data_IF_097446118636
#
_entry.id   IF_097446118636
#
_cell.length_a   1.000
_cell.length_b   1.000
_cell.length_c   1.000
_cell.angle_alpha   90.00
_cell.angle_beta   90.00
_cell.angle_gamma   90.00
#
_symmetry.space_group_name_H-M   'P 1'
#
loop_
_entity.id
_entity.type
_entity.pdbx_description
1 polymer ?
#
# COMPACT_ATOMS: atom_id res chain seq x y z
N UNK A 1 5.29 22.46 -5.15
CA UNK A 1 3.87 21.63 -5.79
C UNK A 1 3.26 22.14 -6.82
N UNK A 2 3.02 22.18 -8.10
CA UNK A 2 1.48 22.51 -8.48
C UNK A 2 0.99 21.28 -9.07
N UNK A 3 -0.45 21.34 -9.27
CA UNK A 3 -1.41 20.20 -10.01
C UNK A 3 -0.79 20.72 -11.62
N UNK A 4 -0.71 19.16 -11.96
CA UNK A 4 -0.65 19.57 -13.52
C UNK A 4 -1.72 18.76 -14.70
N UNK A 5 -2.59 18.04 -13.44
CA UNK A 5 -3.39 17.07 -14.04
C UNK A 5 -4.64 16.69 -13.03
N UNK A 6 -5.83 16.28 -13.29
CA UNK A 6 -6.39 15.73 -12.67
C UNK A 6 -7.30 14.47 -13.19
N UNK A 7 -7.31 13.35 -12.62
CA UNK A 7 -8.58 12.11 -13.24
C UNK A 7 -9.63 11.49 -12.11
N UNK A 8 -10.50 11.33 -12.83
CA UNK A 8 -11.59 11.20 -11.98
C UNK A 8 -12.00 9.27 -11.71
N UNK A 9 -11.75 8.68 -11.41
CA UNK A 9 -11.51 7.28 -11.43
C UNK A 9 -12.75 6.62 -11.69
N UNK A 10 -13.06 5.34 -11.97
CA UNK A 10 -14.45 4.90 -12.47
C UNK A 10 -14.98 4.59 -11.10
N UNK A 11 -14.37 4.42 -9.91
CA UNK A 11 -14.95 4.49 -8.77
C UNK A 11 -15.19 5.79 -7.92
N UNK A 12 -15.35 6.14 -6.71
CA UNK A 12 -15.33 7.11 -6.35
C UNK A 12 -14.24 7.54 -5.43
N UNK A 13 -13.55 6.41 -5.15
CA UNK A 13 -12.50 6.48 -3.87
C UNK A 13 -11.20 5.95 -4.81
N UNK A 14 -10.02 6.43 -5.03
CA UNK A 14 -9.08 5.66 -5.04
C UNK A 14 -7.96 4.86 -4.32
N UNK A 15 -7.77 3.98 -4.17
CA UNK A 15 -7.07 2.98 -3.02
C UNK A 15 -5.33 3.29 -3.88
N UNK A 16 -5.07 2.90 -5.16
CA UNK A 16 -3.57 2.29 -5.54
C UNK A 16 -3.21 3.53 -6.38
N UNK A 17 -2.80 3.59 -7.45
CA UNK A 17 -1.66 4.24 -8.38
C UNK A 17 -0.56 3.82 -8.66
N UNK A 18 -0.67 2.50 -9.87
CA UNK A 18 0.99 2.47 -10.20
C UNK A 18 1.44 2.70 -11.88
N UNK A 19 2.91 2.88 -12.26
CA UNK A 19 2.97 2.49 -13.13
C UNK A 19 3.07 1.09 -13.71
N UNK A 20 2.59 0.81 -14.82
CA UNK A 20 2.98 -1.08 -15.37
C UNK A 20 3.38 -0.86 -17.11
N UNK A 21 3.74 -1.54 -17.87
CA UNK A 21 4.54 -1.82 -18.73
C UNK A 21 5.53 -1.12 -18.85
N UNK A 22 6.29 -1.04 -18.46
CA UNK A 22 7.54 0.28 -18.32
C UNK A 22 7.15 1.60 -18.33
N UNK A 23 6.33 1.99 -17.79
CA UNK A 23 6.28 3.31 -17.48
C UNK A 23 5.09 3.67 -18.16
N UNK A 24 3.97 2.82 -19.64
CA UNK A 24 3.31 3.64 -20.83
C UNK A 24 2.47 3.80 -19.97
N UNK A 25 1.70 3.12 -19.20
CA UNK A 25 0.80 2.78 -18.52
C UNK A 25 0.40 3.38 -17.09
N UNK A 26 -1.00 3.94 -16.40
CA UNK A 26 -0.88 4.18 -14.87
C UNK A 26 -2.16 3.09 -14.89
N UNK A 27 -2.02 2.02 -13.99
CA UNK A 27 -2.90 1.17 -13.13
C UNK A 27 -3.39 1.49 -12.02
N UNK A 28 -4.52 2.06 -12.37
CA UNK A 28 -5.25 2.71 -10.47
C UNK A 28 -6.55 1.79 -10.51
N UNK A 29 -6.81 1.04 -9.19
CA UNK A 29 -7.58 0.66 -8.58
C UNK A 29 -8.07 1.47 -7.44
N UNK A 30 -9.58 1.55 -7.97
CA UNK A 30 -10.74 2.86 -7.63
C UNK A 30 -11.96 1.48 -6.56
N UNK A 31 -12.54 2.38 -5.44
CA UNK A 31 -14.02 1.42 -5.22
C UNK A 31 -15.24 2.50 -4.97
N UNK A 32 -16.35 2.04 -5.30
CA UNK A 32 -17.05 2.57 -5.05
C UNK A 32 -17.73 2.54 -3.20
N UNK A 33 -18.82 2.81 -2.46
CA UNK A 33 -19.89 2.78 -1.71
C UNK A 33 -20.20 1.13 -1.43
N UNK A 34 -20.41 0.76 -2.22
CA UNK A 34 -21.32 -0.64 -2.13
C UNK A 34 -19.85 -1.94 -2.71
N UNK A 35 -18.96 -1.53 -2.35
CA UNK A 35 -17.12 -2.16 -1.62
C UNK A 35 -16.83 -3.03 -3.28
N UNK A 36 -17.65 -2.13 -4.48
CA UNK A 36 -17.25 -2.70 -5.71
C UNK A 36 -16.36 -2.13 -6.08
N UNK A 37 -14.79 -2.98 -6.93
CA UNK A 37 -13.68 -2.29 -7.38
C UNK A 37 -13.89 -2.11 -8.81
N UNK A 38 -13.02 -0.95 -8.74
CA UNK A 38 -12.66 -0.36 -10.57
C UNK A 38 -11.16 -0.70 -10.84
N UNK A 39 -10.74 -1.27 -11.92
CA UNK A 39 -9.93 -1.37 -12.49
C UNK A 39 -9.52 -0.87 -13.76
N UNK A 40 -9.12 0.50 -13.56
CA UNK A 40 -8.82 1.60 -14.64
C UNK A 40 -7.24 1.44 -14.86
N UNK A 41 -7.00 1.36 -16.33
CA UNK A 41 -5.71 1.57 -17.27
C UNK A 41 -5.71 2.97 -17.94
N UNK A 42 -4.93 3.92 -17.87
CA UNK A 42 -4.75 5.11 -18.81
C UNK A 42 -3.94 5.06 -19.31
N UNK A 43 -2.92 5.78 -20.13
CA UNK A 43 -2.08 5.98 -21.41
C UNK A 43 -1.33 7.18 -20.17
N UNK A 44 0.15 6.84 -20.17
CA UNK A 44 0.70 7.49 -19.24
C UNK A 44 1.05 9.02 -19.86
N UNK A 45 1.15 8.65 -20.91
CA UNK A 45 1.71 10.28 -21.65
C UNK A 45 0.43 11.41 -21.93
N UNK A 46 -1.59 11.09 -22.40
CA UNK A 46 -1.95 11.95 -22.27
C UNK A 46 -3.53 11.83 -21.37
N UNK A 47 -2.97 10.51 -20.44
CA UNK A 47 -4.13 10.32 -19.70
C UNK A 47 -5.53 9.80 -19.56
N UNK A 48 -5.45 9.54 -21.30
CA UNK A 48 -6.86 9.03 -21.85
C UNK A 48 -7.07 7.34 -20.81
N UNK A 49 -7.99 7.09 -20.79
CA UNK A 49 -8.68 6.21 -20.15
C UNK A 49 -8.46 4.96 -21.53
N UNK A 50 -7.81 4.12 -20.86
CA UNK A 50 -7.74 2.77 -22.35
C UNK A 50 -8.52 1.42 -22.06
N UNK A 51 -8.71 1.36 -20.52
CA UNK A 51 -9.15 0.30 -20.09
C UNK A 51 -10.06 0.07 -18.28
N UNK A 52 -10.79 0.01 -18.58
CA UNK A 52 -11.99 -0.27 -17.12
C UNK A 52 -13.02 -1.28 -17.07
N UNK A 53 -12.87 -1.95 -15.80
CA UNK A 53 -13.31 -3.35 -15.29
C UNK A 53 -13.92 -3.04 -14.05
N UNK A 54 -14.78 -3.57 -14.09
CA UNK A 54 -15.66 -3.39 -12.51
C UNK A 54 -15.23 -5.29 -12.00
N UNK A 55 -14.64 -5.38 -10.73
CA UNK A 55 -14.62 -6.68 -10.05
C UNK A 55 -15.00 -6.54 -8.33
N UNK A 56 -15.89 -7.26 -8.33
CA UNK A 56 -16.24 -7.63 -6.87
C UNK A 56 -15.03 -8.32 -6.02
N UNK A 57 -15.10 -7.41 -4.44
CA UNK A 57 -14.20 -7.95 -3.60
C UNK A 57 -12.89 -7.51 -3.94
N UNK A 58 -12.17 -7.32 -4.81
CA UNK A 58 -11.02 -7.09 -5.08
C UNK A 58 -10.50 -6.08 -4.01
N UNK A 59 -9.26 -6.25 -3.39
CA UNK A 59 -8.39 -5.71 -2.69
C UNK A 59 -7.14 -5.02 -3.17
N UNK A 60 -6.64 -5.73 -3.98
CA UNK A 60 -5.08 -5.44 -4.46
C UNK A 60 -4.92 -5.79 -5.90
N UNK A 61 -4.19 -5.18 -6.26
CA UNK A 61 -3.40 -5.44 -7.89
C UNK A 61 -2.22 -5.21 -8.44
N UNK A 62 -1.52 -5.78 -8.57
CA UNK A 62 -0.18 -5.41 -8.99
C UNK A 62 0.12 -6.11 -10.15
N UNK A 63 1.05 -5.73 -11.33
CA UNK A 63 2.03 -5.96 -12.49
C UNK A 63 2.94 -6.89 -11.87
N UNK A 64 3.50 -8.38 -12.41
CA UNK A 64 4.27 -8.99 -11.79
C UNK A 64 5.55 -8.81 -13.10
N UNK A 65 6.84 -9.31 -12.98
CA UNK A 65 7.63 -9.13 -13.62
C UNK A 65 7.91 -10.16 -14.66
N UNK A 66 6.48 -11.32 -14.86
CA UNK A 66 6.16 -11.73 -16.52
C UNK A 66 5.32 -11.60 -17.16
N UNK A 67 5.08 -9.69 -16.49
CA UNK A 67 3.77 -8.81 -17.12
C UNK A 67 2.40 -9.13 -17.51
N UNK A 68 2.15 -10.49 -16.22
CA UNK A 68 1.02 -11.07 -15.42
C UNK A 68 0.45 -10.17 -14.42
N UNK A 69 -0.97 -9.86 -13.80
CA UNK A 69 -1.25 -9.50 -12.90
C UNK A 69 -1.90 -10.42 -11.73
N UNK A 70 -1.44 -10.12 -10.43
CA UNK A 70 -1.56 -10.42 -9.26
C UNK A 70 -3.12 -9.83 -9.19
N UNK A 71 -3.81 -10.48 -8.51
CA UNK A 71 -5.29 -9.81 -7.90
C UNK A 71 -5.55 -10.84 -6.78
N UNK A 72 -5.73 -9.99 -5.68
CA UNK A 72 -6.40 -10.63 -3.94
C UNK A 72 -7.53 -9.92 -3.80
N UNK A 73 -8.43 -11.06 -3.01
CA UNK A 73 -10.14 -10.61 -3.22
C UNK A 73 -9.94 -11.06 -1.34
N UNK A 74 -11.26 -10.31 -0.99
CA UNK A 74 -12.32 -10.95 0.52
C UNK A 74 -12.33 -12.26 0.89
N UNK A 75 -12.56 -13.35 -0.38
CA UNK A 75 -12.51 -14.39 -0.14
C UNK A 75 -11.57 -15.55 0.10
N UNK A 76 -10.26 -14.76 0.39
CA UNK A 76 -8.94 -15.54 0.19
C UNK A 76 -8.54 -15.84 -0.83
N UNK A 77 -9.42 -15.62 -1.78
CA UNK A 77 -8.94 -15.87 -3.14
C UNK A 77 -7.62 -14.97 -4.28
N UNK A 78 -6.91 -15.38 -4.65
CA UNK A 78 -5.88 -14.95 -5.40
C UNK A 78 -5.63 -15.45 -6.81
N UNK A 79 -5.69 -14.65 -8.00
CA UNK A 79 -5.62 -14.73 -9.15
C UNK A 79 -4.50 -14.22 -9.78
N UNK A 80 -4.00 -14.82 -10.92
CA UNK A 80 -2.83 -15.08 -11.72
C UNK A 80 -3.62 -14.41 -12.88
N UNK A 81 -3.27 -13.47 -13.75
CA UNK A 81 -4.21 -13.26 -14.51
C UNK A 81 -3.49 -11.92 -15.25
N UNK A 82 -3.77 -12.19 -17.25
CA UNK A 82 -3.18 -11.21 -18.02
C UNK A 82 -4.37 -10.32 -18.18
N UNK A 83 -3.62 -8.82 -18.88
CA UNK A 83 -4.72 -8.04 -19.32
C UNK A 83 -4.54 -7.98 -20.44
N UNK A 84 -5.07 -7.75 -21.58
CA UNK A 84 -5.39 -7.94 -22.86
C UNK A 84 -6.14 -6.39 -23.22
N UNK A 85 -5.10 -5.20 -23.90
CA UNK A 85 -5.84 -3.98 -23.94
C UNK A 85 -6.58 -3.94 -24.96
N UNK A 86 -6.10 -4.80 -26.29
CA UNK A 86 -6.61 -4.97 -27.35
C UNK A 86 -8.37 -5.22 -27.11
N UNK A 87 -8.40 -6.11 -26.80
CA UNK A 87 -9.18 -7.14 -26.40
C UNK A 87 -10.35 -6.03 -25.06
N UNK A 88 -9.82 -5.61 -24.61
CA UNK A 88 -10.25 -5.28 -23.26
C UNK A 88 -10.89 -6.69 -22.40
N UNK A 89 -9.68 -7.31 -21.72
CA UNK A 89 -10.27 -8.63 -21.45
C UNK A 89 -9.36 -8.82 -20.36
N UNK A 90 -9.65 -9.53 -19.04
CA UNK A 90 -8.72 -10.08 -18.11
C UNK A 90 -9.17 -11.49 -17.98
N UNK A 91 -7.61 -12.56 -18.48
CA UNK A 91 -8.06 -13.79 -18.84
C UNK A 91 -7.46 -13.92 -17.15
N UNK A 92 -8.22 -14.66 -16.74
CA UNK A 92 -7.14 -15.43 -15.60
C UNK A 92 -6.38 -17.00 -15.85
N UNK A 93 -5.47 -16.85 -15.56
CA UNK A 93 -4.31 -17.83 -15.82
C UNK A 93 -4.18 -19.00 -15.12
N UNK A 94 -4.53 -18.55 -13.98
CA UNK A 94 -4.44 -19.37 -12.03
C UNK A 94 -5.06 -18.99 -11.18
N UNK A 95 -5.91 -19.43 -10.33
CA UNK A 95 -6.26 -19.40 -9.44
C UNK A 95 -5.35 -20.04 -8.05
N UNK A 96 -5.08 -19.43 -6.79
CA UNK A 96 -3.96 -19.62 -5.73
C UNK A 96 -5.34 -19.60 -4.45
N UNK A 97 -5.63 -20.93 -3.86
CA UNK A 97 -6.78 -21.39 -3.07
C UNK A 97 -6.07 -21.59 -1.55
N UNK A 98 -5.45 -21.16 -1.08
CA UNK A 98 -4.77 -21.66 0.28
C UNK A 98 -4.80 -20.52 1.19
N UNK A 99 -5.20 -19.56 1.36
CA UNK A 99 -5.81 -18.67 2.37
C UNK A 99 -7.21 -18.84 2.15
N UNK A 100 -7.90 -18.94 3.76
CA UNK A 100 -9.08 -18.82 4.10
C UNK A 100 -9.78 -18.12 4.39
N UNK A 101 -9.17 -16.61 4.23
CA UNK A 101 -9.84 -15.43 4.98
C UNK A 101 -9.13 -14.23 3.88
N UNK A 102 -9.63 -13.28 4.02
CA UNK A 102 -9.13 -11.91 3.07
C UNK A 102 -7.89 -12.05 3.02
N UNK A 103 -7.06 -11.59 1.72
CA UNK A 103 -6.56 -11.33 1.22
C UNK A 103 -5.44 -9.66 1.24
N UNK A 104 -5.11 -8.85 1.93
CA UNK A 104 -4.79 -7.86 1.94
C UNK A 104 -3.56 -7.25 1.10
N UNK A 105 -2.93 -7.67 1.16
CA UNK A 105 -1.60 -7.77 0.27
C UNK A 105 -0.77 -8.93 -0.66
N UNK A 106 -0.40 -8.78 -1.73
CA UNK A 106 0.82 -9.76 -2.13
C UNK A 106 1.75 -9.19 -2.71
N UNK A 107 3.10 -9.30 -2.89
CA UNK A 107 4.17 -9.23 -3.19
C UNK A 107 4.84 -9.81 -3.92
N UNK A 108 5.50 -9.64 -5.24
CA UNK A 108 6.38 -10.03 -5.62
C UNK A 108 7.88 -9.76 -4.98
N UNK A 109 8.40 -10.66 -4.89
CA UNK A 109 9.60 -10.74 -4.12
C UNK A 109 11.24 -10.56 -5.38
N UNK A 110 11.97 -10.23 -5.26
CA UNK A 110 13.18 -9.96 -5.90
C UNK A 110 13.84 -11.03 -6.25
N UNK A 111 13.48 -12.31 -5.81
CA UNK A 111 14.01 -13.72 -6.78
C UNK A 111 12.54 -14.41 -7.78
N UNK A 112 11.60 -13.45 -7.38
CA UNK A 112 10.47 -13.87 -8.20
C UNK A 112 9.44 -14.85 -7.92
N UNK A 113 9.31 -15.11 -6.75
CA UNK A 113 8.47 -15.33 -5.61
C UNK A 113 7.31 -14.82 -5.25
N UNK A 114 6.52 -15.22 -5.00
CA UNK A 114 5.16 -14.52 -4.16
C UNK A 114 4.94 -14.93 -3.21
N UNK A 115 4.54 -13.83 -2.05
CA UNK A 115 4.17 -13.75 -0.74
C UNK A 115 2.98 -13.38 -0.65
N UNK A 116 2.26 -13.63 -0.01
CA UNK A 116 0.46 -13.14 0.42
C UNK A 116 0.34 -13.34 1.98
N UNK A 117 -0.53 -12.41 2.51
CA UNK A 117 -0.43 -12.30 3.44
C UNK A 117 -2.12 -11.95 4.10
N UNK A 118 -2.74 -12.45 4.80
CA UNK A 118 -4.37 -12.40 4.95
C UNK A 118 -4.44 -12.09 6.47
N UNK A 119 -5.95 -11.96 6.45
CA UNK A 119 -6.85 -11.34 8.07
C UNK A 119 -6.41 -12.18 8.58
N UNK A 120 -6.51 -13.82 8.69
CA UNK A 120 -6.35 -14.52 9.88
C UNK A 120 -4.42 -14.50 10.36
N UNK A 121 -4.06 -13.92 9.91
CA UNK A 121 -2.36 -13.83 10.50
C UNK A 121 -1.82 -14.76 9.55
N UNK A 122 -1.87 -15.44 8.28
CA UNK A 122 -1.76 -16.53 7.48
C UNK A 122 -0.61 -15.65 6.14
N UNK A 123 0.41 -16.37 6.58
CA UNK A 123 1.45 -15.22 5.36
C UNK A 123 1.86 -16.79 4.72
N UNK A 124 1.51 -16.76 3.05
CA UNK A 124 2.01 -18.06 2.13
C UNK A 124 2.89 -17.31 1.45
N UNK A 125 3.99 -18.37 0.99
CA UNK A 125 5.19 -18.57 -0.29
C UNK A 125 4.60 -18.83 -1.09
N UNK A 126 4.80 -18.70 -2.32
CA UNK A 126 4.59 -18.96 -3.30
C UNK A 126 5.56 -19.43 -4.56
N UNK A 127 6.43 -20.00 -5.12
CA UNK A 127 7.14 -20.02 -5.96
C UNK A 127 6.75 -20.56 -7.67
N UNK A 128 6.87 -20.40 -8.74
CA UNK A 128 6.71 -20.48 -9.84
C UNK A 128 7.57 -21.60 -10.58
N UNK A 129 6.65 -22.80 -10.69
CA UNK A 129 6.79 -23.93 -11.28
C UNK A 129 7.62 -23.52 -13.04
N UNK A 130 8.64 -23.55 -13.40
CA UNK A 130 8.93 -23.08 -14.70
C UNK A 130 8.65 -23.99 -15.64
N UNK A 131 8.22 -25.25 -15.29
CA UNK A 131 7.97 -26.71 -16.43
C UNK A 131 6.45 -26.05 -16.78
N UNK A 132 5.84 -25.65 -15.57
CA UNK A 132 4.24 -25.43 -15.80
C UNK A 132 3.59 -24.07 -16.25
N UNK A 133 4.45 -23.39 -15.24
CA UNK A 133 4.35 -21.62 -15.40
C UNK A 133 3.31 -21.49 -14.67
N UNK A 134 2.83 -22.13 -13.36
CA UNK A 134 1.97 -22.01 -12.53
C UNK A 134 2.97 -21.34 -11.31
N UNK A 135 2.11 -21.05 -10.31
CA UNK A 135 2.73 -20.77 -8.65
C UNK A 135 1.86 -21.85 -7.71
N UNK A 136 2.83 -22.36 -7.31
CA UNK A 136 2.92 -23.25 -6.16
C UNK A 136 3.04 -22.92 -4.88
N UNK A 137 1.94 -23.11 -3.51
CA UNK A 137 2.54 -23.13 -2.44
C UNK A 137 3.48 -24.10 -1.80
N UNK A 138 4.57 -23.14 -1.42
CA UNK A 138 5.75 -23.81 -1.15
C UNK A 138 6.07 -23.89 1.22
N UNK A 139 5.29 -22.73 1.65
CA UNK A 139 5.80 -22.29 2.95
C UNK A 139 4.35 -21.55 3.16
N UNK A 140 3.87 -22.10 4.76
CA UNK A 140 2.88 -21.17 4.89
C UNK A 140 3.72 -20.83 6.34
N UNK A 141 2.36 -19.61 7.00
CA UNK A 141 3.50 -19.28 8.29
C UNK A 141 1.99 -18.80 9.18
N UNK A 142 2.11 -19.10 10.51
CA UNK A 142 1.52 -18.35 11.13
C UNK A 142 1.58 -17.20 11.73
N UNK A 143 2.27 -16.09 11.98
CA UNK A 143 3.13 -15.79 12.74
C UNK A 143 2.56 -15.05 13.91
N UNK A 144 1.06 -14.53 14.16
CA UNK A 144 0.19 -13.96 15.04
C UNK A 144 -1.36 -14.51 14.49
N UNK A 145 -2.19 -14.58 15.74
CA UNK A 145 -3.62 -15.16 15.18
C UNK A 145 -4.25 -14.08 14.90
N UNK A 146 -3.93 -13.30 14.34
CA UNK A 146 -4.15 -11.72 13.96
C UNK A 146 -3.86 -11.01 12.59
N UNK A 147 -4.74 -9.84 12.05
CA UNK A 147 -4.28 -9.73 10.81
C UNK A 147 -3.40 -9.03 10.04
N UNK A 148 -2.49 -9.54 9.15
CA UNK A 148 -1.63 -9.08 7.94
C UNK A 148 -1.67 -7.91 6.41
N UNK A 149 -1.39 -6.84 7.01
CA UNK A 149 -1.93 -5.75 5.74
C UNK A 149 -0.88 -5.05 5.14
N UNK A 150 0.44 -5.41 5.06
CA UNK A 150 1.37 -4.50 4.54
C UNK A 150 2.83 -5.91 4.60
N UNK A 151 3.51 -5.92 3.36
CA UNK A 151 4.07 -6.60 3.27
C UNK A 151 5.57 -5.76 2.56
N UNK A 152 6.88 -5.55 2.86
CA UNK A 152 7.79 -5.11 2.88
C UNK A 152 9.36 -5.90 2.46
N UNK A 153 9.68 -5.94 1.53
CA UNK A 153 11.01 -6.74 1.32
C UNK A 153 12.28 -5.92 2.05
N UNK A 154 12.82 -6.41 2.22
CA UNK A 154 14.74 -5.96 2.88
C UNK A 154 15.38 -6.57 2.12
N UNK A 155 15.80 -6.59 0.37
CA UNK A 155 16.28 -7.25 -0.65
C UNK A 155 17.92 -7.25 0.20
N UNK A 156 18.41 -6.64 1.02
CA UNK A 156 19.86 -5.86 1.01
C UNK A 156 20.36 -7.11 1.83
N UNK A 157 18.98 -7.70 2.76
CA UNK A 157 19.58 -8.55 4.06
C UNK A 157 18.96 -9.90 3.87
N UNK A 158 17.88 -10.03 2.48
CA UNK A 158 17.44 -11.26 2.79
C UNK A 158 16.41 -11.21 3.43
N UNK A 159 15.38 -10.71 3.74
CA UNK A 159 14.54 -10.48 4.50
C UNK A 159 12.78 -9.73 4.57
N UNK A 160 12.01 -10.50 5.08
CA UNK A 160 10.64 -9.86 4.74
C UNK A 160 9.92 -8.98 6.36
N UNK A 161 9.54 -8.01 6.25
CA UNK A 161 8.94 -7.23 6.92
C UNK A 161 7.54 -7.38 6.76
N UNK A 162 6.46 -8.42 7.88
CA UNK A 162 4.87 -8.26 7.64
C UNK A 162 4.23 -7.32 8.89
N UNK A 163 3.55 -6.36 8.52
CA UNK A 163 3.02 -5.63 9.50
C UNK A 163 1.63 -5.38 9.50
N UNK A 164 1.29 -5.57 10.86
CA UNK A 164 0.15 -5.83 11.18
C UNK A 164 -1.36 -4.79 10.73
N UNK A 165 -2.83 -5.62 10.59
CA UNK A 165 -3.53 -4.49 10.09
C UNK A 165 -4.45 -4.89 11.46
N UNK A 166 -5.66 -3.38 11.67
CA UNK A 166 -6.35 -3.21 13.08
C UNK A 166 -6.79 -4.23 14.22
N UNK A 167 -6.45 -3.53 15.34
CA UNK A 167 -6.12 -4.03 16.61
C UNK A 167 -5.59 -5.34 16.73
N UNK A 168 -4.62 -5.56 16.08
CA UNK A 168 -3.59 -6.62 16.05
C UNK A 168 -2.03 -6.20 16.69
N UNK A 169 -1.81 -7.03 17.44
CA UNK A 169 -0.67 -6.79 17.67
C UNK A 169 0.84 -7.52 16.94
N UNK A 170 1.76 -6.79 16.56
CA UNK A 170 3.27 -7.82 16.01
C UNK A 170 3.60 -7.41 15.00
N UNK A 171 3.99 -6.36 14.69
CA UNK A 171 5.23 -6.82 13.39
C UNK A 171 6.03 -8.03 13.36
N UNK A 172 6.10 -8.57 12.35
CA UNK A 172 7.14 -9.07 12.20
C UNK A 172 8.42 -9.36 11.62
N UNK A 173 9.24 -9.67 11.58
CA UNK A 173 10.71 -9.84 10.53
C UNK A 173 10.65 -11.60 10.36
N UNK A 174 11.03 -12.31 8.88
CA UNK A 174 10.85 -13.14 8.29
C UNK A 174 12.48 -13.14 7.50
N UNK A 175 13.42 -14.10 7.51
CA UNK A 175 14.32 -14.40 7.18
C UNK A 175 13.80 -15.30 6.17
N UNK A 176 14.59 -14.69 4.66
CA UNK A 176 13.74 -15.67 3.34
C UNK A 176 14.90 -16.23 3.07
N UNK A 177 15.81 -16.95 3.29
CA UNK A 177 16.91 -17.59 3.33
C UNK A 177 16.21 -19.26 4.24
N UNK A 178 15.85 -18.91 5.38
CA UNK A 178 15.30 -19.90 6.11
C UNK A 178 13.45 -20.29 6.17
N UNK A 179 13.16 -18.51 6.00
CA UNK A 179 11.37 -18.93 5.87
C UNK A 179 11.10 -18.89 7.51
N UNK A 180 11.72 -18.15 8.68
CA UNK A 180 11.62 -18.67 9.95
C UNK A 180 11.05 -17.10 10.41
N UNK A 181 10.54 -17.17 11.19
CA UNK A 181 10.01 -15.86 12.02
C UNK A 181 11.11 -15.27 13.07
N UNK A 182 12.08 -14.58 12.52
CA UNK A 182 13.79 -13.93 13.43
C UNK A 182 13.48 -12.97 14.17
N UNK A 183 12.09 -12.21 13.97
CA UNK A 183 12.27 -11.02 15.31
C UNK A 183 10.56 -10.86 15.33
N UNK A 184 9.91 -10.57 16.74
CA UNK A 184 8.10 -9.97 16.66
C UNK A 184 8.51 -8.78 17.43
N UNK A 185 7.74 -7.96 17.52
CA UNK A 185 7.56 -6.65 17.80
C UNK A 185 6.01 -6.59 18.69
N UNK A 186 5.74 -7.15 19.46
CA UNK A 186 4.37 -7.34 20.36
C UNK A 186 3.86 -5.98 20.46
N UNK A 187 5.14 -4.53 21.09
CA UNK A 187 4.66 -3.68 21.35
C UNK A 187 3.78 -3.07 20.21
N UNK A 188 3.97 -2.69 18.55
CA UNK A 188 3.32 -2.33 17.53
C UNK A 188 2.35 -3.06 17.62
N UNK A 189 1.47 -2.33 18.32
CA UNK A 189 -0.16 -2.46 17.66
C UNK A 189 -0.77 -1.81 17.02
N UNK A 190 -1.63 -2.16 15.82
CA UNK A 190 -2.30 -1.21 15.06
C UNK A 190 -3.49 -1.06 15.62
N UNK A 191 -4.00 0.55 14.79
CA UNK A 191 -5.51 0.94 15.10
C UNK A 191 -5.85 1.42 13.28
N UNK A 192 -5.32 0.77 12.47
CA UNK A 192 -5.44 1.53 11.26
C UNK A 192 -4.97 0.66 9.87
N UNK A 193 -5.10 0.68 9.04
CA UNK A 193 -4.08 0.39 7.98
C UNK A 193 -2.64 0.35 8.23
N UNK A 194 -2.01 -0.50 8.31
CA UNK A 194 -0.57 -0.80 8.48
C UNK A 194 0.34 -0.38 6.88
N UNK A 195 1.02 0.25 7.09
CA UNK A 195 2.10 0.89 5.63
C UNK A 195 3.42 0.70 6.51
N UNK A 196 4.50 -0.11 5.51
CA UNK A 196 5.66 0.15 5.99
C UNK A 196 6.67 0.80 4.90
N UNK A 197 6.99 1.52 5.33
CA UNK A 197 8.16 2.64 4.23
C UNK A 197 9.83 2.25 5.03
N UNK A 198 10.60 1.89 4.08
CA UNK A 198 11.75 2.75 4.26
C UNK A 198 12.12 3.72 4.24
N UNK A 199 12.67 4.75 5.01
CA UNK A 199 13.40 5.72 5.43
C UNK A 199 14.44 6.15 4.75
N UNK A 200 15.44 4.87 5.18
CA UNK A 200 16.49 4.83 4.56
C UNK A 200 17.18 3.31 4.49
N UNK A 201 18.35 2.80 3.73
CA UNK A 201 18.56 1.79 3.99
C UNK A 201 18.59 1.02 5.13
N UNK A 202 18.39 1.46 5.97
CA UNK A 202 18.28 0.48 7.35
C UNK A 202 17.48 0.52 8.40
N UNK A 203 16.54 1.90 8.29
CA UNK A 203 15.38 2.02 9.13
C UNK A 203 14.26 1.96 8.17
N UNK A 204 13.44 1.34 8.68
CA UNK A 204 11.97 0.81 8.46
C UNK A 204 10.84 1.82 9.39
N UNK A 205 9.97 2.51 8.47
CA UNK A 205 8.91 3.30 10.12
C UNK A 205 7.81 2.22 9.66
N UNK A 206 7.44 1.96 10.90
CA UNK A 206 5.57 1.30 10.84
C UNK A 206 4.59 1.78 10.99
N UNK A 207 4.08 2.50 10.49
CA UNK A 207 2.72 3.13 10.80
C UNK A 207 1.34 2.81 11.39
N UNK A 208 1.87 1.66 11.16
CA UNK A 208 0.52 0.81 12.61
C UNK A 208 -0.13 1.59 13.25
N UNK A 209 0.21 2.06 13.87
CA UNK A 209 -0.14 2.35 15.20
C UNK A 209 -0.12 4.02 15.54
N UNK A 210 -0.14 4.95 14.20
CA UNK A 210 0.15 6.42 14.57
C UNK A 210 -1.48 7.24 14.13
N UNK A 211 -2.40 6.43 14.69
CA UNK A 211 -3.55 6.90 15.06
C UNK A 211 -3.42 7.47 16.53
N UNK A 212 -2.47 7.04 17.23
CA UNK A 212 -2.82 6.94 18.76
C UNK A 212 -1.39 6.97 19.40
N UNK A 213 -0.35 6.57 18.62
CA UNK A 213 0.86 5.61 19.89
C UNK A 213 2.10 6.77 19.05
N UNK A 214 1.71 7.11 17.40
CA UNK A 214 2.84 7.56 16.65
C UNK A 214 3.72 6.84 16.08
N UNK A 215 4.44 6.60 15.26
CA UNK A 215 5.49 6.33 14.22
C UNK A 215 6.59 5.15 15.04
N UNK A 216 6.71 4.00 14.78
CA UNK A 216 7.82 2.96 15.39
C UNK A 216 8.97 3.19 14.14
N UNK A 217 10.17 3.19 14.74
CA UNK A 217 11.64 3.07 13.78
C UNK A 217 11.73 1.72 14.33
N UNK A 218 12.23 0.57 12.88
CA UNK A 218 12.78 -0.69 13.35
C UNK A 218 14.05 -1.02 12.59
N UNK A 219 14.97 -0.78 13.19
CA UNK A 219 16.27 -0.97 12.47
C UNK A 219 16.82 -2.18 12.22
N UNK A 220 16.79 -2.47 11.16
CA UNK A 220 16.88 -3.87 10.12
C UNK A 220 18.54 -4.58 10.22
N UNK A 221 19.02 -3.77 10.47
CA UNK A 221 20.75 -4.74 10.98
C UNK A 221 20.23 -5.62 12.18
N UNK A 222 19.84 -4.61 13.19
CA UNK A 222 19.93 -5.35 15.17
C UNK A 222 18.37 -5.85 14.86
N UNK A 223 17.23 -5.78 13.88
CA UNK A 223 16.54 -6.37 14.23
C UNK A 223 15.04 -6.35 15.47
N UNK A 224 15.45 -4.75 15.89
CA UNK A 224 14.74 -4.25 16.92
C UNK A 224 14.27 -2.91 16.75
N UNK A 225 13.17 -2.53 17.90
CA UNK A 225 12.72 -1.34 17.55
C UNK A 225 13.81 -0.36 17.98
N UNK A 226 13.81 0.57 18.01
CA UNK A 226 14.98 1.84 17.68
C UNK A 226 14.32 3.09 18.11
N UNK A 227 13.21 3.41 18.04
CA UNK A 227 12.64 5.10 18.32
C UNK A 227 11.23 4.38 18.13
N UNK A 228 10.26 5.66 19.07
CA UNK A 228 9.19 5.83 19.29
C UNK A 228 8.77 7.62 19.13
N UNK A 229 8.27 7.42 17.58
CA UNK A 229 7.72 9.42 17.94
C UNK A 229 6.26 9.68 18.01
N UNK A 230 6.20 10.01 19.22
CA UNK A 230 4.85 10.84 19.25
C UNK A 230 4.49 12.12 19.01
N UNK A 231 5.09 12.45 18.13
CA UNK A 231 4.90 14.03 17.41
C UNK A 231 4.24 13.78 16.39
N UNK A 232 4.14 12.94 15.85
CA UNK A 232 2.88 12.38 14.36
C UNK A 232 1.37 12.13 14.88
N UNK A 233 1.36 11.95 16.02
CA UNK A 233 -0.04 12.16 16.51
C UNK A 233 -0.49 13.34 16.65
N UNK A 234 -0.25 13.88 17.20
CA UNK A 234 -0.87 15.84 16.84
C UNK A 234 -1.46 15.69 15.33
N UNK A 235 -0.72 15.29 14.09
CA UNK A 235 -1.55 15.61 12.66
C UNK A 235 -0.99 13.70 12.02
N UNK A 236 -2.35 13.22 11.90
CA UNK A 236 -2.75 11.62 11.87
C UNK A 236 -1.78 11.65 10.47
N UNK A 237 -1.16 11.05 10.31
CA UNK A 237 -0.03 10.64 9.38
C UNK A 237 -0.56 9.39 7.91
N UNK A 238 -1.11 9.78 6.89
CA UNK A 238 -2.03 8.19 5.79
C UNK A 238 -0.55 7.97 4.88
N UNK A 239 0.07 8.41 4.75
CA UNK A 239 0.47 7.68 3.56
C UNK A 239 2.35 8.52 3.46
N UNK A 240 3.45 8.29 3.02
CA UNK A 240 4.58 8.25 2.62
C UNK A 240 4.85 8.01 1.58
N UNK A 241 5.73 8.78 0.56
CA UNK A 241 6.46 8.42 -0.09
C UNK A 241 7.91 8.89 0.21
N UNK A 242 8.58 8.41 -0.32
CA UNK A 242 10.40 7.97 -0.66
C UNK A 242 10.72 8.52 -2.18
N UNK A 243 11.11 10.02 -2.11
CA UNK A 243 11.22 10.23 -3.33
C UNK A 243 12.91 9.79 -4.18
N UNK A 244 12.97 9.81 -5.04
CA UNK A 244 14.31 9.21 -5.55
C UNK A 244 15.33 10.43 -5.07
N UNK A 245 14.87 11.37 -4.68
CA UNK A 245 16.06 12.15 -4.08
C UNK A 245 16.70 12.04 -2.83
N UNK A 246 15.92 10.95 -2.06
CA UNK A 246 15.97 10.74 -0.58
C UNK A 246 15.39 11.35 0.14
N UNK A 247 14.62 12.65 0.01
CA UNK A 247 13.35 12.97 0.52
C UNK A 247 12.22 12.18 0.89
N UNK A 248 11.36 12.42 1.72
CA UNK A 248 10.15 12.07 2.45
C UNK A 248 9.15 12.84 2.42
N UNK A 249 8.02 12.25 1.35
CA UNK A 249 6.88 12.93 1.36
C UNK A 249 5.99 12.27 2.54
N UNK A 250 5.11 13.18 3.05
CA UNK A 250 4.17 12.66 3.84
C UNK A 250 2.95 13.50 4.23
N UNK A 251 1.69 12.36 3.81
CA UNK A 251 0.10 13.03 3.79
C UNK A 251 0.06 13.66 5.51
N UNK A 252 -0.82 14.73 5.42
CA UNK A 252 -1.12 14.72 7.39
C UNK A 252 -2.31 15.34 7.09
N UNK A 253 -3.36 14.46 7.87
CA UNK A 253 -4.80 14.77 7.92
C UNK A 253 -4.93 16.16 9.21
N UNK A 254 -5.00 17.70 8.83
CA UNK A 254 -5.28 18.60 10.03
C UNK A 254 -6.00 18.76 10.74
N UNK A 255 -7.26 18.05 10.35
CA UNK A 255 -8.10 18.14 11.25
C UNK A 255 -9.11 16.70 11.63
N UNK A 256 -9.31 16.69 12.64
CA UNK A 256 -9.61 15.30 13.24
C UNK A 256 -10.91 15.15 13.09
N UNK A 257 -11.85 14.92 11.92
CA UNK A 257 -13.37 14.18 12.41
C UNK A 257 -13.06 12.56 11.37
N UNK A 258 -13.31 11.63 12.16
CA UNK A 258 -13.26 10.14 11.38
C UNK A 258 -14.75 10.36 10.23
N UNK A 259 -13.95 9.87 9.24
CA UNK A 259 -14.78 9.76 8.19
C UNK A 259 -15.40 8.65 8.75
N UNK A 260 -16.42 8.68 9.01
CA UNK A 260 -17.15 7.71 9.49
C UNK A 260 -18.27 7.35 8.43
N UNK A 261 -17.66 6.45 7.68
CA UNK A 261 -18.34 5.63 6.32
C UNK A 261 -20.05 4.88 6.49
N UNK A 262 -20.13 6.15 7.61
CA UNK A 262 -22.00 5.38 7.53
C UNK A 262 -22.35 5.42 6.90
N UNK A 263 -23.62 4.11 6.64
CA UNK A 263 -24.34 4.05 5.23
C UNK A 263 -25.50 4.73 5.72
N UNK A 264 -25.83 5.88 6.75
CA UNK A 264 -26.92 6.55 6.87
C UNK A 264 -27.42 7.51 5.80
N UNK A 265 -27.92 7.49 5.21
CA UNK A 265 -28.88 8.89 4.41
C UNK A 265 -29.46 9.84 4.50
N UNK A 266 -29.39 9.73 5.92
CA UNK A 266 -30.00 11.34 6.96
C UNK A 266 -29.39 12.37 7.56
N UNK A 267 -28.73 12.76 6.87
CA UNK A 267 -28.65 14.91 7.23
C UNK A 267 -27.77 15.43 6.43
N UNK A 268 -28.62 16.11 5.84
CA UNK A 268 -28.47 17.40 4.83
C UNK A 268 -28.43 18.71 5.36
N UNK A 269 -26.97 18.27 6.74
CA UNK A 269 -27.08 19.99 7.64
C UNK A 269 -25.50 18.97 7.99
N UNK A 270 -24.68 19.12 7.40
CA UNK A 270 -23.25 19.69 8.10
C UNK A 270 -22.21 19.52 6.96
N UNK A 271 -22.31 20.05 5.77
CA UNK A 271 -21.01 19.89 4.76
C UNK A 271 -20.07 20.96 4.79
N UNK A 272 -19.68 21.75 6.23
CA UNK A 272 -18.81 22.81 6.47
C UNK A 272 -17.61 21.96 6.88
N UNK A 273 -17.37 20.82 7.07
CA UNK A 273 -15.81 20.40 7.66
C UNK A 273 -15.73 19.16 6.74
N UNK A 274 -15.03 19.04 5.62
CA UNK A 274 -14.19 18.50 5.15
C UNK A 274 -13.11 18.52 5.72
N UNK A 275 -11.96 17.61 6.37
CA UNK A 275 -10.81 17.41 6.77
C UNK A 275 -9.98 17.38 5.26
N UNK A 276 -8.86 18.77 6.35
CA UNK A 276 -7.97 18.83 5.25
C UNK A 276 -6.75 18.45 5.34
N UNK A 277 -6.21 17.65 4.04
CA UNK A 277 -5.18 17.33 4.18
C UNK A 277 -3.84 17.99 3.22
N UNK A 278 -3.07 17.91 4.23
CA UNK A 278 -1.26 18.82 4.05
C UNK A 278 -0.68 17.54 3.29
N UNK A 279 0.58 18.28 2.44
CA UNK A 279 1.67 17.58 2.61
C UNK A 279 2.99 18.09 2.75
N UNK A 280 3.36 17.11 3.75
CA UNK A 280 5.00 17.82 4.17
C UNK A 280 5.80 16.90 3.45
N UNK A 281 7.21 17.92 3.39
CA UNK A 281 8.52 17.25 2.53
C UNK A 281 9.62 17.17 3.71
N UNK A 282 10.29 15.95 3.92
CA UNK A 282 10.97 15.94 4.91
C UNK A 282 12.55 15.46 4.30
N UNK A 283 13.57 16.09 4.82
CA UNK A 283 15.05 15.67 4.86
C UNK A 283 15.40 14.69 5.76
N UNK A 284 16.29 13.31 5.45
CA UNK A 284 16.35 13.03 6.55
C UNK A 284 17.64 12.62 6.66
N UNK A 285 18.19 12.42 7.66
CA UNK A 285 19.81 12.35 8.21
C UNK A 285 19.93 11.07 7.77
N UNK A 286 21.76 10.29 7.50
CA UNK A 286 22.31 9.13 7.93
C UNK A 286 21.60 8.15 8.61
N UNK A 287 21.42 8.68 9.51
CA UNK A 287 20.95 7.84 10.94
C UNK A 287 19.38 6.92 10.31
N UNK A 288 18.36 8.23 9.79
CA UNK A 288 16.63 7.72 9.64
C UNK A 288 15.85 8.17 11.02
N UNK A 289 16.86 8.79 11.91
CA UNK A 289 16.11 8.82 13.17
C UNK A 289 15.85 10.66 13.54
N UNK A 290 16.63 11.23 12.75
CA UNK A 290 16.37 12.68 12.68
C UNK A 290 15.81 13.25 11.23
N UNK A 291 14.58 13.92 11.03
CA UNK A 291 13.85 14.78 10.55
C UNK A 291 13.60 16.41 10.20
N UNK A 292 14.37 16.31 9.13
CA UNK A 292 14.18 18.41 9.24
C UNK A 292 12.86 18.56 8.17
N UNK A 293 11.91 19.21 8.57
CA UNK A 293 10.69 19.35 7.70
C UNK A 293 11.54 20.54 6.88
N UNK A 294 11.43 20.20 5.44
CA UNK A 294 11.98 21.85 4.39
C UNK A 294 10.97 22.29 3.77
N UNK A 295 9.50 21.56 3.80
CA UNK A 295 8.43 22.59 3.70
C UNK A 295 7.35 21.90 4.00
N UNK A 296 5.77 22.67 4.03
CA UNK A 296 4.36 22.13 3.92
C UNK A 296 3.72 22.67 2.77
N UNK A 297 3.12 21.69 2.06
CA UNK A 297 2.11 22.40 1.27
C UNK A 297 1.06 22.06 1.92
N UNK A 298 -0.11 23.35 2.19
CA UNK A 298 -0.94 22.94 3.08
C UNK A 298 -2.42 22.91 1.92
N UNK A 299 -3.32 22.39 2.24
CA UNK A 299 -4.75 21.78 1.70
C UNK A 299 -4.39 21.67 0.34
N UNK A 300 -3.71 20.46 0.41
CA UNK A 300 -3.78 19.57 -1.33
C UNK A 300 -5.00 18.87 -1.45
N UNK A 301 -5.74 18.33 -0.81
CA UNK A 301 -7.26 17.64 -0.79
C UNK A 301 -7.98 18.06 0.41
N UNK A 302 -9.38 17.75 0.14
CA UNK A 302 -9.86 18.20 1.34
C UNK A 302 -10.55 16.27 1.46
N UNK A 303 -10.07 15.36 1.02
CA UNK A 303 -9.92 14.12 1.50
C UNK A 303 -8.33 13.44 1.90
N UNK A 304 -8.50 12.24 2.91
CA UNK A 304 -7.25 11.34 3.00
C UNK A 304 -6.76 11.19 1.65
N UNK A 305 -5.41 10.94 1.71
CA UNK A 305 -4.36 10.21 0.42
C UNK A 305 -3.89 9.28 1.12
N UNK A 306 -4.75 8.13 0.08
CA UNK A 306 -4.28 6.75 0.51
C UNK A 306 -3.26 6.00 0.03
N UNK A 307 -2.95 6.55 -1.23
CA UNK A 307 -1.59 6.28 -1.56
C UNK A 307 -0.99 7.24 -2.46
N UNK A 308 0.34 7.32 -2.58
CA UNK A 308 1.67 8.40 -3.54
C UNK A 308 2.33 7.46 -4.12
N UNK A 309 2.41 8.06 -5.71
CA UNK A 309 3.97 7.16 -6.06
C UNK A 309 4.69 8.62 -7.01
N UNK A 310 6.13 8.07 -7.02
CA UNK A 310 6.66 9.10 -7.78
C UNK A 310 7.14 8.57 -9.38
N UNK A 311 6.27 8.99 -10.24
CA UNK A 311 6.53 8.54 -11.62
C UNK A 311 7.90 8.63 -12.20
N UNK A 312 8.06 8.01 -12.89
CA UNK A 312 9.39 7.44 -13.93
C UNK A 312 10.18 9.38 -14.53
N UNK A 313 8.97 9.81 -14.63
CA UNK A 313 9.21 11.37 -15.25
C UNK A 313 9.33 12.29 -14.43
N UNK A 314 9.13 11.75 -12.96
CA UNK A 314 9.92 12.65 -11.56
C UNK A 314 7.93 13.51 -11.08
N UNK A 315 7.20 13.38 -11.77
CA UNK A 315 5.81 14.04 -11.55
C UNK A 315 5.33 12.94 -10.17
N UNK A 316 4.42 13.13 -9.02
CA UNK A 316 3.69 12.81 -8.05
C UNK A 316 2.44 12.48 -8.60
N UNK A 317 2.21 11.19 -8.28
CA UNK A 317 0.37 10.90 -8.41
C UNK A 317 0.13 11.04 -7.03
N UNK A 318 -1.23 11.07 -6.55
CA UNK A 318 -1.79 11.42 -5.76
C UNK A 318 -3.25 10.78 -5.73
N UNK A 319 -3.64 9.59 -5.00
CA UNK A 319 -4.75 9.17 -4.85
C UNK A 319 -5.63 9.48 -3.90
N UNK A 320 -7.00 10.03 -3.81
CA UNK A 320 -8.14 10.25 -3.17
C UNK A 320 -9.45 9.61 -3.55
N UNK A 321 -10.16 10.54 -3.73
CA UNK A 321 -11.24 10.78 -4.55
C UNK A 321 -11.62 11.28 -5.84
N UNK A 322 -10.08 12.35 -5.98
CA UNK A 322 -9.73 12.28 -7.09
C UNK A 322 -8.41 11.49 -7.34
N UNK A 323 -7.65 11.67 -8.63
CA UNK A 323 -6.29 11.68 -8.74
C UNK A 323 -5.34 12.77 -9.49
N UNK A 324 -4.88 13.79 -8.62
CA UNK A 324 -3.73 14.36 -8.71
C UNK A 324 -2.16 14.44 -9.09
N UNK A 325 -1.61 14.85 -10.42
CA UNK A 325 -0.61 14.54 -10.33
C UNK A 325 0.26 15.85 -10.26
N UNK A 326 1.11 16.22 -9.60
CA UNK A 326 2.15 17.63 -9.03
C UNK A 326 3.62 17.27 -9.57
N UNK A 327 3.74 18.58 -9.95
CA UNK A 327 5.34 18.78 -10.73
C UNK A 327 5.90 19.75 -9.65
#
# INVERSE_FOLDING_TARGET
MKVVKELKPSGKMSRLINEIRDSKYLLVLSSDQERVSYIDIYDAKDYSNIFSQKRESLYFIMELSTGNFVMSYEDGKIEIASIDLDTKTINVVQELKSHTSDVYDVKELSDGKLVSCSNNGQIIFWSLNPSLNIYEEFKSLNAYPNEYSSLLEDVERNKLICAPCFDSSGTCIIDLDTYEIIAKFEEIAGNGGSELYFVNDKIVIDNSAADEIGLFYIDMDKNQVVKHDEKFNENKSVCFLKLQNGNLLCSVNVENKQLHLSSDEDEEEDKKDVGRTDIQCWEIDETGLNWKLLYTKEKVNNYPIFNMVQLSDGRIAMCSNLIRFYQ
#
